data_IF_077438840135
#
_entry.id   IF_077438840135
#
_cell.length_a   1.000
_cell.length_b   1.000
_cell.length_c   1.000
_cell.angle_alpha   90.00
_cell.angle_beta   90.00
_cell.angle_gamma   90.00
#
_symmetry.space_group_name_H-M   'P 1'
#
loop_
_entity.id
_entity.type
_entity.pdbx_description
1 polymer ?
#
# COMPACT_ATOMS: atom_id res chain seq x y z
N UNK A 1 13.73 82.92 -11.08
CA UNK A 1 13.01 82.00 -10.45
C UNK A 1 13.39 80.68 -11.05
N UNK A 2 13.37 79.84 -10.06
CA UNK A 2 14.16 78.65 -10.34
C UNK A 2 13.28 77.49 -9.92
N UNK A 3 12.11 76.48 -10.78
CA UNK A 3 11.61 75.49 -10.35
C UNK A 3 12.35 74.29 -10.66
N UNK A 4 12.50 74.50 -9.10
CA UNK A 4 12.92 72.41 -9.04
C UNK A 4 11.89 71.53 -9.22
N UNK A 5 11.74 70.84 -10.32
CA UNK A 5 11.25 69.14 -10.40
C UNK A 5 11.52 68.17 -9.86
N UNK A 6 10.81 67.78 -8.52
CA UNK A 6 11.40 66.57 -8.08
C UNK A 6 10.25 65.54 -8.58
N UNK A 7 11.11 64.52 -9.12
CA UNK A 7 10.73 63.25 -9.75
C UNK A 7 10.44 62.06 -9.16
N UNK A 8 9.28 61.97 -8.67
CA UNK A 8 9.38 60.86 -7.55
C UNK A 8 9.67 59.31 -8.29
N UNK A 9 10.53 58.85 -8.16
CA UNK A 9 10.39 57.23 -8.77
C UNK A 9 9.66 56.33 -7.72
N UNK A 10 8.73 56.00 -8.09
CA UNK A 10 7.85 54.74 -7.47
C UNK A 10 8.25 53.41 -8.06
N UNK A 11 9.29 52.96 -7.06
CA UNK A 11 9.51 51.45 -6.99
C UNK A 11 8.98 50.75 -7.18
N UNK A 12 7.96 49.96 -8.10
CA UNK A 12 6.52 48.98 -7.47
C UNK A 12 7.59 47.59 -7.31
N UNK A 13 7.56 47.39 -6.10
CA UNK A 13 8.43 45.64 -5.85
C UNK A 13 7.24 44.82 -6.16
N UNK A 14 7.41 44.40 -6.87
CA UNK A 14 6.43 42.90 -7.58
C UNK A 14 7.43 41.73 -6.76
N UNK A 15 6.35 41.11 -5.71
CA UNK A 15 6.61 40.36 -4.76
C UNK A 15 6.14 38.85 -5.63
N UNK A 16 6.42 38.35 -6.91
CA UNK A 16 6.72 37.10 -7.55
C UNK A 16 6.30 36.04 -5.59
N UNK A 17 4.89 35.60 -5.14
CA UNK A 17 5.09 34.40 -5.10
C UNK A 17 5.06 33.56 -5.57
N UNK A 18 6.41 32.81 -5.83
CA UNK A 18 6.45 31.44 -6.56
C UNK A 18 6.21 30.49 -5.05
N UNK A 19 4.96 29.44 -5.52
CA UNK A 19 4.06 28.80 -5.23
C UNK A 19 4.81 27.71 -5.71
N UNK A 20 5.67 26.88 -4.54
CA UNK A 20 6.53 26.26 -4.42
C UNK A 20 5.38 24.66 -4.27
N UNK A 21 5.70 24.71 -5.49
CA UNK A 21 4.56 23.12 -5.58
C UNK A 21 5.14 22.06 -4.85
N UNK A 22 4.99 21.39 -3.77
CA UNK A 22 5.50 20.74 -3.31
C UNK A 22 5.28 19.68 -4.01
N UNK A 23 6.52 19.54 -4.71
CA UNK A 23 6.60 18.09 -5.90
C UNK A 23 7.15 17.01 -4.55
N UNK A 24 6.30 16.49 -3.92
CA UNK A 24 6.71 15.47 -3.02
C UNK A 24 6.54 13.87 -3.70
N UNK A 25 8.45 13.43 -4.50
CA UNK A 25 8.43 12.92 -5.09
C UNK A 25 7.97 11.41 -4.30
N UNK A 26 8.02 10.28 -4.64
CA UNK A 26 7.70 8.72 -4.32
C UNK A 26 9.11 8.45 -3.40
N UNK A 27 9.47 7.73 -2.59
CA UNK A 27 10.38 7.96 -1.70
C UNK A 27 10.58 6.10 -1.92
N UNK A 28 11.25 5.18 -1.39
CA UNK A 28 11.33 4.15 -1.27
C UNK A 28 11.10 3.68 0.01
N UNK A 29 10.38 2.68 -0.27
CA UNK A 29 9.21 2.19 1.42
C UNK A 29 10.28 1.01 2.20
N UNK A 30 10.77 0.21 0.57
CA UNK A 30 11.29 -0.85 0.38
C UNK A 30 13.04 -0.70 -0.08
N UNK A 31 14.40 -0.67 0.95
CA UNK A 31 15.34 -0.10 0.14
C UNK A 31 16.18 -1.19 -0.94
N UNK A 32 15.74 -2.31 -0.97
CA UNK A 32 16.17 -3.53 -1.53
C UNK A 32 17.66 -4.07 -0.80
N UNK A 33 17.63 -3.65 0.17
CA UNK A 33 18.92 -4.00 0.90
C UNK A 33 18.72 -4.92 2.13
N UNK A 34 17.53 -4.64 3.11
CA UNK A 34 17.16 -5.10 3.99
C UNK A 34 16.02 -4.65 4.45
N UNK A 35 15.01 -5.05 5.66
CA UNK A 35 13.72 -5.32 6.26
C UNK A 35 13.83 -4.04 6.92
N UNK A 36 15.00 -2.81 7.14
CA UNK A 36 14.87 -1.45 7.74
C UNK A 36 13.85 -0.83 7.55
N UNK A 37 12.79 -0.63 8.74
CA UNK A 37 11.63 0.45 9.03
C UNK A 37 10.38 -0.61 8.84
N UNK A 38 10.89 -2.00 8.53
CA UNK A 38 10.16 -2.93 8.84
C UNK A 38 9.82 -3.76 10.05
N UNK A 39 8.81 -4.69 10.53
CA UNK A 39 9.05 -6.19 11.56
C UNK A 39 8.44 -7.53 10.85
N UNK A 40 8.60 -8.39 11.60
CA UNK A 40 7.84 -9.15 10.84
C UNK A 40 6.46 -9.56 12.34
N UNK A 41 5.57 -10.25 11.97
CA UNK A 41 4.94 -10.90 12.72
C UNK A 41 4.44 -11.97 11.91
N UNK A 42 4.75 -13.24 12.87
CA UNK A 42 4.47 -14.52 12.24
C UNK A 42 3.36 -15.35 13.21
N UNK A 43 2.52 -16.12 12.79
CA UNK A 43 1.08 -16.94 13.50
C UNK A 43 1.41 -17.45 14.64
N UNK A 44 2.71 -18.25 14.39
CA UNK A 44 3.38 -19.14 15.40
C UNK A 44 4.32 -18.59 15.88
N UNK A 45 5.07 -17.76 16.16
CA UNK A 45 6.29 -17.62 16.73
C UNK A 45 6.10 -15.66 17.08
N UNK A 46 5.10 -15.01 16.82
CA UNK A 46 5.07 -13.51 16.97
C UNK A 46 5.79 -12.78 16.33
N UNK A 47 5.78 -11.31 17.12
CA UNK A 47 6.90 -10.64 16.71
C UNK A 47 8.15 -10.34 16.56
N UNK A 48 8.73 -10.16 15.36
CA UNK A 48 10.35 -10.05 14.75
C UNK A 48 11.02 -11.27 15.62
N UNK A 49 10.42 -12.23 15.73
CA UNK A 49 10.92 -13.37 15.06
C UNK A 49 10.30 -14.48 14.59
N UNK A 50 11.44 -14.55 12.95
CA UNK A 50 11.37 -15.41 11.91
C UNK A 50 12.54 -16.04 11.53
N UNK A 51 12.67 -16.77 12.40
CA UNK A 51 13.94 -18.22 12.34
C UNK A 51 13.95 -18.91 10.99
N UNK A 52 13.11 -19.25 10.79
CA UNK A 52 12.94 -19.91 9.22
C UNK A 52 13.19 -19.05 7.81
N UNK A 53 13.24 -17.45 7.83
CA UNK A 53 13.62 -16.93 7.04
C UNK A 53 11.96 -16.58 6.30
N UNK A 54 10.80 -16.36 6.57
CA UNK A 54 9.74 -16.05 5.69
C UNK A 54 9.70 -15.14 5.09
N UNK A 55 10.58 -13.97 5.63
CA UNK A 55 10.81 -12.56 4.79
C UNK A 55 12.36 -12.35 5.10
N UNK A 56 12.64 -12.12 3.52
CA UNK A 56 14.20 -12.38 3.49
C UNK A 56 14.71 -11.50 2.21
N UNK A 57 15.46 -10.78 2.25
CA UNK A 57 15.96 -9.48 1.14
C UNK A 57 17.54 -10.56 0.30
N UNK A 58 17.12 -10.68 -1.18
CA UNK A 58 18.44 -10.80 -1.61
C UNK A 58 18.10 -10.58 -3.25
N UNK A 59 19.22 -10.07 -3.67
CA UNK A 59 19.54 -9.93 -4.86
C UNK A 59 18.71 -8.35 -5.27
N UNK A 60 18.57 -7.59 -4.70
CA UNK A 60 17.18 -6.29 -4.39
C UNK A 60 16.38 -6.94 -4.05
N UNK A 61 15.66 -8.23 -4.08
CA UNK A 61 14.24 -8.28 -4.43
C UNK A 61 13.90 -8.80 -2.86
N UNK A 62 12.91 -8.45 -2.53
CA UNK A 62 11.85 -9.18 -1.19
C UNK A 62 11.52 -10.19 -1.19
N UNK A 63 11.90 -11.60 -1.20
CA UNK A 63 11.45 -12.40 -1.22
C UNK A 63 10.48 -12.68 0.06
N UNK A 64 9.15 -13.36 0.01
CA UNK A 64 7.97 -14.21 0.69
C UNK A 64 8.12 -15.60 0.46
N UNK A 65 8.68 -16.46 1.03
CA UNK A 65 8.73 -17.62 1.09
C UNK A 65 6.73 -18.01 1.20
N UNK A 66 5.67 -17.68 2.01
CA UNK A 66 4.52 -18.04 2.34
C UNK A 66 4.39 -19.30 3.05
N UNK A 67 5.57 -20.13 4.02
CA UNK A 67 5.81 -21.18 4.67
C UNK A 67 4.90 -20.91 6.15
N UNK A 68 4.79 -19.71 6.30
CA UNK A 68 3.61 -19.49 7.29
C UNK A 68 3.33 -18.33 7.18
N UNK A 69 1.85 -18.49 7.79
CA UNK A 69 1.21 -17.16 7.81
C UNK A 69 1.25 -15.67 8.94
N UNK A 70 1.44 -14.94 8.37
CA UNK A 70 2.12 -13.50 8.67
C UNK A 70 2.19 -12.77 8.06
N UNK A 71 3.29 -11.49 8.72
CA UNK A 71 3.29 -10.48 7.48
C UNK A 71 4.54 -9.60 7.77
N UNK A 72 5.00 -8.70 6.93
CA UNK A 72 5.72 -8.26 7.52
C UNK A 72 4.86 -6.79 7.59
N UNK A 73 5.63 -5.61 8.31
CA UNK A 73 4.57 -4.36 8.71
C UNK A 73 5.12 -3.34 8.81
N UNK A 74 5.67 -1.92 8.12
CA UNK A 74 6.04 -0.79 8.72
C UNK A 74 5.96 -0.40 9.95
N UNK A 75 6.97 0.63 10.64
CA UNK A 75 6.90 0.07 11.99
C UNK A 75 6.74 2.25 12.33
N UNK A 76 6.53 2.98 10.77
CA UNK A 76 5.63 4.75 10.85
C UNK A 76 4.59 4.04 10.11
N UNK A 77 3.75 4.86 10.38
CA UNK A 77 2.18 5.07 9.94
C UNK A 77 1.84 6.17 9.12
N UNK A 78 0.72 5.99 8.04
CA UNK A 78 0.85 6.67 7.00
C UNK A 78 -0.74 7.18 6.76
N UNK A 79 -1.05 8.77 6.55
CA UNK A 79 -2.15 9.18 6.20
C UNK A 79 -3.04 9.28 4.80
N UNK A 80 -2.36 10.36 3.97
CA UNK A 80 -2.37 10.46 3.13
C UNK A 80 -1.38 9.66 2.15
N UNK A 81 -1.54 9.12 0.88
CA UNK A 81 -0.42 8.36 0.45
C UNK A 81 -0.74 7.95 -1.03
N UNK A 82 0.43 8.07 -1.86
CA UNK A 82 0.29 6.99 -2.89
C UNK A 82 1.07 5.88 -2.96
N UNK A 83 0.56 4.53 -2.93
CA UNK A 83 1.41 3.55 -2.79
C UNK A 83 2.12 2.86 -4.06
N UNK A 84 3.29 2.26 -4.51
CA UNK A 84 3.77 1.81 -5.56
C UNK A 84 4.41 0.28 -5.03
N UNK A 85 3.90 -0.65 -5.54
CA UNK A 85 4.43 -2.32 -5.52
C UNK A 85 4.44 -2.99 -6.55
N UNK A 86 5.60 -3.40 -6.57
CA UNK A 86 5.62 -4.12 -8.26
C UNK A 86 6.23 -6.09 -7.66
N UNK A 87 5.19 -6.68 -7.58
CA UNK A 87 5.47 -7.82 -7.38
C UNK A 87 5.16 -9.15 -8.06
N UNK A 88 5.96 -10.50 -7.87
CA UNK A 88 5.87 -11.60 -8.74
C UNK A 88 5.61 -12.72 -8.03
N UNK A 89 4.65 -13.37 -8.15
CA UNK A 89 4.71 -15.17 -8.00
C UNK A 89 5.76 -15.79 -8.14
N UNK A 90 5.93 -16.35 -7.18
CA UNK A 90 7.09 -17.68 -7.30
C UNK A 90 6.30 -19.05 -7.63
N UNK A 91 7.30 -19.94 -8.19
CA UNK A 91 6.46 -21.19 -8.17
C UNK A 91 5.76 -21.92 -6.51
N UNK A 92 6.75 -22.01 -5.96
CA UNK A 92 6.02 -22.97 -4.45
C UNK A 92 4.88 -21.88 -4.28
N UNK A 93 3.85 -23.14 -3.69
CA UNK A 93 2.71 -23.04 -2.33
C UNK A 93 2.94 -23.67 -1.73
N UNK A 94 2.61 -23.43 -0.16
CA UNK A 94 2.17 -24.19 0.83
C UNK A 94 0.46 -24.12 1.01
N UNK A 95 0.76 -25.00 2.39
CA UNK A 95 -0.75 -25.61 2.93
C UNK A 95 -0.92 -24.51 3.84
N UNK A 96 -2.09 -23.89 3.43
CA UNK A 96 -3.53 -24.80 2.81
C UNK A 96 -3.67 -24.56 1.38
N UNK A 97 -2.67 -23.56 0.77
CA UNK A 97 -2.69 -23.15 -0.53
C UNK A 97 -2.18 -23.98 -1.86
N UNK A 98 -1.88 -24.75 -1.40
CA UNK A 98 -1.24 -25.85 -2.75
C UNK A 98 -1.99 -26.81 -3.44
N UNK A 99 -2.98 -26.88 -3.22
CA UNK A 99 -4.44 -26.82 -4.07
C UNK A 99 -5.33 -25.54 -4.64
N UNK A 100 -4.73 -24.68 -4.22
CA UNK A 100 -5.95 -23.26 -4.60
C UNK A 100 -5.04 -22.76 -5.45
N UNK A 101 -5.34 -21.42 -5.78
CA UNK A 101 -4.83 -20.24 -6.09
C UNK A 101 -3.84 -19.31 -5.02
N UNK A 102 -3.21 -18.72 -5.48
CA UNK A 102 -2.08 -18.09 -4.26
C UNK A 102 -2.39 -17.07 -3.90
N UNK A 103 -2.07 -16.32 -2.98
CA UNK A 103 -3.05 -15.35 -2.19
C UNK A 103 -1.58 -14.71 -1.53
N UNK A 104 -2.12 -13.52 -1.19
CA UNK A 104 -1.56 -12.47 -0.68
C UNK A 104 -1.69 -11.17 -0.58
N UNK A 105 -1.34 -9.92 0.40
CA UNK A 105 -2.39 -9.10 0.31
C UNK A 105 -1.29 -7.90 0.95
N UNK A 106 -1.70 -6.35 0.15
CA UNK A 106 -1.02 -5.43 0.57
C UNK A 106 -2.22 -4.84 1.43
N UNK A 107 -1.88 -4.86 3.14
CA UNK A 107 -2.79 -4.11 4.21
C UNK A 107 -2.61 -2.68 4.26
N UNK A 108 -3.17 -1.61 4.59
CA UNK A 108 -2.95 -0.46 4.76
C UNK A 108 -3.99 0.24 5.45
N UNK A 109 -3.55 1.54 6.54
CA UNK A 109 -4.13 1.67 7.48
C UNK A 109 -4.60 0.81 9.02
N UNK A 110 -3.31 0.12 8.59
CA UNK A 110 -3.24 -1.01 9.92
C UNK A 110 -2.89 -0.10 11.34
N UNK A 111 -4.22 -0.59 11.66
CA UNK A 111 -4.48 -0.30 13.15
C UNK A 111 -4.79 -2.02 14.26
N UNK A 112 -4.50 -1.47 15.73
CA UNK A 112 -4.88 -2.48 16.29
C UNK A 112 -3.07 -3.43 16.86
N UNK A 113 -3.60 -4.02 17.84
CA UNK A 113 -1.86 -5.22 18.03
C UNK A 113 -2.12 -6.04 16.97
N UNK A 114 -0.71 -6.86 16.78
CA UNK A 114 -0.69 -7.49 15.86
C UNK A 114 -1.44 -8.64 16.09
N UNK A 115 -1.68 -9.35 15.12
CA UNK A 115 -2.65 -10.85 15.06
C UNK A 115 -2.68 -10.91 13.85
N UNK A 116 -2.89 -12.28 13.26
CA UNK A 116 -3.37 -12.97 11.87
C UNK A 116 -4.80 -12.46 11.53
N UNK A 117 -5.17 -11.72 10.86
CA UNK A 117 -5.03 -10.36 10.36
C UNK A 117 -5.51 -8.85 10.97
N UNK A 118 -4.95 -8.14 11.31
CA UNK A 118 -4.86 -7.15 12.28
C UNK A 118 -6.51 -6.12 11.45
N UNK A 119 -7.00 -5.35 12.10
CA UNK A 119 -7.87 -3.82 11.45
C UNK A 119 -7.27 -2.99 10.66
N UNK A 120 -7.97 -3.11 9.27
CA UNK A 120 -7.42 -2.71 8.12
C UNK A 120 -8.46 -2.65 6.92
N UNK A 121 -7.80 -2.24 5.67
CA UNK A 121 -8.15 -2.07 4.64
C UNK A 121 -6.87 -2.44 4.15
N UNK A 122 -7.45 -3.76 2.91
CA UNK A 122 -6.66 -4.45 2.22
C UNK A 122 -6.90 -4.35 0.59
N UNK A 123 -5.73 -3.95 -0.04
CA UNK A 123 -5.66 -4.36 -1.55
C UNK A 123 -5.35 -5.51 -1.92
N UNK A 124 -6.17 -6.40 -2.12
CA UNK A 124 -5.95 -8.34 -2.36
C UNK A 124 -5.19 -8.35 -3.68
N UNK A 125 -3.96 -9.23 -3.07
CA UNK A 125 -3.28 -9.31 -3.92
C UNK A 125 -3.80 -11.18 -4.72
N UNK A 126 -4.79 -11.96 -4.51
CA UNK A 126 -5.02 -13.03 -4.47
C UNK A 126 -5.02 -13.46 -6.08
N UNK A 127 -4.44 -14.74 -6.91
CA UNK A 127 -4.20 -14.94 -8.23
C UNK A 127 -6.01 -15.01 -8.55
N UNK A 128 -5.76 -13.86 -9.89
CA UNK A 128 -7.54 -13.62 -10.44
C UNK A 128 -8.31 -12.39 -9.29
N UNK A 129 -8.12 -12.27 -8.30
CA UNK A 129 -8.56 -11.39 -7.39
C UNK A 129 -7.94 -9.89 -7.24
N UNK A 130 -6.83 -9.79 -8.41
CA UNK A 130 -6.09 -8.28 -7.70
C UNK A 130 -6.90 -6.99 -8.01
N UNK A 131 -6.90 -6.55 -6.70
CA UNK A 131 -7.22 -5.01 -6.47
C UNK A 131 -8.67 -5.29 -6.07
N UNK A 132 -9.57 -6.54 -5.29
CA UNK A 132 -10.46 -6.41 -4.07
C UNK A 132 -10.34 -5.52 -3.46
N UNK A 133 -11.39 -4.68 -2.80
CA UNK A 133 -11.19 -4.61 -1.15
C UNK A 133 -11.28 -5.70 -0.06
N UNK A 134 -10.78 -6.14 1.19
CA UNK A 134 -11.47 -6.06 1.71
C UNK A 134 -11.40 -5.22 3.28
N UNK A 135 -12.92 -4.97 3.58
CA UNK A 135 -12.55 -4.25 4.72
C UNK A 135 -12.48 -5.05 6.64
N UNK A 136 -11.45 -5.24 6.71
CA UNK A 136 -10.83 -6.21 7.62
C UNK A 136 -11.53 -6.04 8.92
N UNK A 137 -12.15 -6.08 10.09
CA UNK A 137 -12.45 -6.11 11.61
C UNK A 137 -13.08 -5.14 11.79
N UNK A 138 -14.21 -4.99 10.87
CA UNK A 138 -15.43 -3.87 11.15
C UNK A 138 -15.29 -2.67 10.33
N UNK A 139 -14.01 -2.58 9.79
CA UNK A 139 -13.86 -1.58 8.39
C UNK A 139 -15.00 -0.98 7.61
N UNK A 140 -15.82 -0.15 7.67
CA UNK A 140 -16.65 0.57 6.66
C UNK A 140 -16.14 1.46 5.65
N UNK A 141 -16.72 1.33 4.26
CA UNK A 141 -16.57 2.14 3.28
C UNK A 141 -17.58 2.56 2.37
N UNK A 142 -18.22 3.00 1.09
CA UNK A 142 -19.22 3.45 0.37
C UNK A 142 -18.92 3.22 -0.69
N UNK A 143 -19.19 2.36 -1.56
CA UNK A 143 -18.71 1.63 -2.94
C UNK A 143 -19.98 1.98 -3.83
N UNK A 144 -19.96 2.81 -4.73
CA UNK A 144 -21.36 2.68 -5.73
C UNK A 144 -22.47 3.18 -5.24
N UNK A 145 -21.85 4.21 -4.14
CA UNK A 145 -22.64 4.70 -3.51
C UNK A 145 -23.79 3.72 -2.68
N UNK A 146 -23.22 2.53 -1.87
CA UNK A 146 -23.75 1.53 -1.11
C UNK A 146 -22.68 1.54 -0.66
N UNK A 147 -23.27 1.72 1.51
CA UNK A 147 -22.27 1.19 2.25
C UNK A 147 -22.13 -0.29 2.63
N UNK A 148 -20.64 -0.29 2.67
CA UNK A 148 -20.23 -2.00 3.08
C UNK A 148 -19.48 -2.06 4.73
N UNK A 149 -19.49 -3.12 5.01
CA UNK A 149 -19.75 -3.73 6.41
C UNK A 149 -20.62 -2.77 7.14
N UNK A 150 -20.70 -2.78 8.45
CA UNK A 150 -19.32 -3.40 9.62
C UNK A 150 -19.37 -4.84 9.12
N UNK A 151 -18.83 -5.84 8.80
CA UNK A 151 -18.61 -7.26 9.65
C UNK A 151 -17.44 -7.26 9.86
N UNK A 152 -17.35 -8.99 10.00
CA UNK A 152 -16.25 -9.22 10.67
C UNK A 152 -14.76 -9.04 9.80
N UNK A 153 -15.13 -9.42 8.33
CA UNK A 153 -14.26 -8.91 6.90
C UNK A 153 -15.53 -9.41 5.77
N UNK A 154 -15.42 -7.79 4.93
CA UNK A 154 -16.31 -7.57 4.14
C UNK A 154 -14.92 -7.49 3.04
N UNK A 155 -15.68 -8.61 1.74
CA UNK A 155 -15.10 -8.27 0.35
C UNK A 155 -15.91 -7.12 -0.39
N UNK A 156 -15.03 -6.38 -1.47
CA UNK A 156 -15.75 -5.80 -2.48
C UNK A 156 -14.84 -6.40 -3.96
N UNK A 157 -15.27 -6.86 -4.04
CA UNK A 157 -15.58 -7.37 -5.55
C UNK A 157 -15.08 -6.32 -6.69
N UNK A 158 -13.39 -6.48 -7.53
CA UNK A 158 -12.97 -5.33 -8.60
C UNK A 158 -13.99 -5.31 -9.76
N UNK A 159 -13.94 -3.90 -10.19
CA UNK A 159 -14.88 -4.06 -11.20
C UNK A 159 -14.59 -4.19 -12.74
N UNK A 160 -12.85 -4.16 -12.95
CA UNK A 160 -12.38 -4.64 -13.81
C UNK A 160 -11.00 -5.51 -13.77
N UNK A 161 -11.08 -6.35 -14.16
CA UNK A 161 -9.27 -7.62 -14.18
C UNK A 161 -8.29 -6.80 -15.67
N UNK A 162 -7.22 -6.31 -14.54
CA UNK A 162 -5.89 -6.42 -15.69
C UNK A 162 -4.78 -6.97 -14.53
N UNK A 163 -5.02 -8.01 -14.32
CA UNK A 163 -3.54 -8.92 -13.90
C UNK A 163 -2.67 -9.71 -14.86
N UNK A 164 -1.67 -9.88 -14.78
CA UNK A 164 -0.71 -10.55 -15.70
C UNK A 164 -0.70 -11.84 -15.52
N UNK A 165 -0.71 -12.97 -16.26
CA UNK A 165 -0.17 -14.35 -15.86
C UNK A 165 1.53 -14.53 -14.55
N UNK A 166 0.54 -16.10 -13.77
CA UNK A 166 1.52 -16.13 -13.06
C UNK A 166 3.04 -16.38 -13.57
N UNK A 167 4.15 -15.44 -13.02
CA UNK A 167 5.89 -15.25 -13.68
C UNK A 167 5.81 -14.13 -14.28
N UNK A 168 4.48 -13.21 -14.19
CA UNK A 168 4.71 -11.98 -14.79
C UNK A 168 5.04 -10.84 -13.80
N UNK A 169 6.37 -9.75 -13.69
CA UNK A 169 5.66 -8.86 -12.85
C UNK A 169 4.57 -7.82 -12.68
N UNK A 170 3.93 -8.05 -11.71
CA UNK A 170 2.33 -7.15 -11.69
C UNK A 170 2.78 -5.34 -10.96
N UNK A 171 2.13 -4.70 -10.82
CA UNK A 171 2.25 -3.59 -10.61
C UNK A 171 0.93 -2.99 -9.91
N UNK A 172 1.06 -3.16 -8.62
CA UNK A 172 -0.31 -2.38 -8.20
C UNK A 172 -0.20 -1.04 -7.36
N UNK A 173 -1.28 -0.15 -7.75
CA UNK A 173 -0.60 0.97 -6.75
C UNK A 173 -1.78 1.60 -6.39
N UNK A 174 -2.07 2.09 -5.03
CA UNK A 174 -2.67 1.97 -3.90
C UNK A 174 -2.97 3.61 -3.53
N UNK A 175 -3.61 4.75 -4.44
CA UNK A 175 -4.13 6.14 -3.71
C UNK A 175 -4.68 6.16 -2.68
N UNK A 176 -4.33 6.46 -1.35
CA UNK A 176 -5.44 6.57 -0.46
C UNK A 176 -5.44 7.90 0.37
N UNK A 177 -6.59 8.80 -0.07
CA UNK A 177 -6.69 10.57 0.66
C UNK A 177 -8.10 10.77 0.85
N UNK A 178 -7.67 11.16 2.11
CA UNK A 178 -9.01 11.94 2.80
C UNK A 178 -10.32 10.66 3.11
N UNK A 179 -10.09 9.53 3.12
CA UNK A 179 -10.94 8.45 3.36
C UNK A 179 -11.51 8.02 1.54
N UNK A 180 -10.91 8.55 0.47
CA UNK A 180 -11.27 8.36 -0.87
C UNK A 180 -9.62 7.13 -0.94
N UNK A 181 -10.14 5.62 -1.87
CA UNK A 181 -8.96 4.80 -1.39
C UNK A 181 -9.31 3.96 -3.36
N UNK A 182 -8.30 4.13 -3.84
CA UNK A 182 -8.17 3.72 -5.22
C UNK A 182 -7.34 2.30 -5.59
N UNK A 183 -7.91 1.80 -5.92
CA UNK A 183 -7.05 0.57 -6.45
C UNK A 183 -6.68 0.22 -8.03
N UNK A 184 -5.16 0.23 -8.59
CA UNK A 184 -4.49 0.48 -9.59
C UNK A 184 -4.09 -1.26 -10.04
N UNK A 185 -4.26 -1.46 -11.35
CA UNK A 185 -4.10 -3.06 -11.73
C UNK A 185 -3.42 -2.65 -12.71
N UNK A 186 -2.05 -2.46 -12.89
CA UNK A 186 -1.16 -2.39 -14.52
C UNK A 186 -1.54 -1.09 -14.94
N UNK A 187 -1.84 -0.02 -14.31
CA UNK A 187 -2.19 1.17 -14.63
C UNK A 187 -3.55 1.18 -14.97
N UNK A 188 -4.55 0.53 -14.84
CA UNK A 188 -5.66 0.03 -14.81
C UNK A 188 -6.49 0.14 -13.12
N UNK A 189 -7.50 1.41 -13.13
CA UNK A 189 -8.29 1.80 -11.71
C UNK A 189 -9.09 0.40 -12.03
N UNK A 190 -8.99 -0.44 -11.10
CA UNK A 190 -10.13 -1.82 -10.84
C UNK A 190 -11.08 -1.79 -9.60
N UNK A 191 -10.14 -0.84 -8.60
CA UNK A 191 -11.35 -0.43 -7.33
C UNK A 191 -11.79 0.55 -7.14
N UNK A 192 -12.48 1.31 -6.46
CA UNK A 192 -12.71 3.04 -5.84
C UNK A 192 -13.22 2.58 -4.56
N UNK A 193 -13.00 3.10 -3.64
CA UNK A 193 -14.16 3.50 -2.30
C UNK A 193 -13.86 4.68 -1.55
N UNK A 194 -15.35 5.22 -0.99
CA UNK A 194 -15.55 6.72 -0.61
C UNK A 194 -15.73 6.38 1.21
N UNK A 195 -15.63 7.24 2.14
CA UNK A 195 -15.87 6.95 3.33
C UNK A 195 -15.55 6.05 4.28
N UNK A 196 -14.39 5.93 4.10
CA UNK A 196 -13.27 4.75 4.23
C UNK A 196 -13.28 5.20 6.02
N UNK A 197 -13.66 4.17 6.39
CA UNK A 197 -13.62 4.82 8.09
C UNK A 197 -12.51 4.90 9.42
N UNK A 198 -11.40 4.28 8.17
CA UNK A 198 -9.60 4.59 8.49
C UNK A 198 -9.30 5.22 7.87
N UNK A 199 -8.11 6.08 8.30
CA UNK A 199 -7.76 7.52 7.58
C UNK A 199 -6.08 7.25 8.15
N UNK A 200 -5.63 6.75 8.95
CA UNK A 200 -3.83 6.18 9.07
C UNK A 200 -3.92 5.02 9.61
N UNK A 201 -3.02 4.48 9.55
CA UNK A 201 -1.90 3.23 9.90
C UNK A 201 -1.10 2.83 9.16
N UNK A 202 -0.42 1.87 9.34
CA UNK A 202 0.82 1.31 8.94
C UNK A 202 0.43 0.04 7.80
N UNK A 203 1.99 0.15 6.80
CA UNK A 203 1.39 -0.64 5.42
C UNK A 203 1.81 -2.20 6.23
N UNK A 204 1.50 -3.02 5.33
CA UNK A 204 1.45 -4.53 5.54
C UNK A 204 1.26 -5.10 4.43
N UNK A 205 2.32 -6.10 4.44
CA UNK A 205 2.37 -7.05 3.45
C UNK A 205 2.42 -8.72 3.93
N UNK A 206 1.47 -9.35 3.67
CA UNK A 206 1.35 -10.79 3.98
C UNK A 206 2.55 -11.72 3.54
N UNK A 207 1.85 -12.64 4.47
CA UNK A 207 2.81 -14.05 3.88
C UNK A 207 1.70 -15.27 4.40
N UNK A 208 0.94 -15.80 2.63
CA UNK A 208 -0.57 -16.49 2.93
C UNK A 208 -0.47 -17.69 1.84
N UNK A 209 1.15 -18.40 2.17
CA UNK A 209 0.90 -19.64 1.72
C UNK A 209 1.70 -20.40 0.31
N UNK A 210 1.84 -18.67 -0.14
CA UNK A 210 2.84 -18.79 -1.74
C UNK A 210 3.38 -17.92 -1.81
N UNK A 211 4.65 -18.31 -2.58
CA UNK A 211 5.96 -17.46 -2.53
C UNK A 211 5.64 -16.39 -3.39
N UNK A 212 5.73 -15.62 -2.63
CA UNK A 212 5.82 -13.83 -3.66
C UNK A 212 7.07 -13.39 -3.69
N UNK A 213 7.71 -12.42 -4.61
CA UNK A 213 8.80 -11.47 -5.12
C UNK A 213 8.34 -10.01 -4.96
N UNK A 214 8.24 -9.30 -4.59
CA UNK A 214 8.89 -7.93 -4.34
C UNK A 214 10.01 -7.25 -5.00
N UNK A 215 10.15 -6.46 -5.91
CA UNK A 215 11.21 -5.54 -6.60
C UNK A 215 11.31 -4.54 -6.22
N UNK A 216 10.29 -3.60 -5.65
CA UNK A 216 9.66 -2.30 -6.00
C UNK A 216 8.85 -2.00 -5.17
N UNK A 217 8.65 -1.31 -3.87
CA UNK A 217 7.75 -0.46 -2.77
C UNK A 217 8.29 0.42 -2.74
N UNK A 218 7.44 1.64 -2.69
CA UNK A 218 7.54 3.08 -2.75
C UNK A 218 6.60 3.75 -2.32
N UNK A 219 6.47 5.04 -1.77
CA UNK A 219 5.80 5.95 -1.28
C UNK A 219 5.64 7.35 -1.48
N UNK A 220 4.68 7.93 -1.96
CA UNK A 220 4.52 9.42 -1.97
C UNK A 220 3.36 9.78 -0.91
N UNK A 221 4.22 10.71 0.00
CA UNK A 221 2.88 11.36 0.79
C UNK A 221 1.97 12.45 0.10
N UNK A 222 0.80 12.69 0.09
CA UNK A 222 -0.01 13.41 -0.12
C UNK A 222 -0.56 14.38 -0.02
#
# INVERSE_FOLDING_TARGET
MNRNYYSSIILLFSVLFLKQADDKEFKPLFNGKDLGGWYSFLKSKGKSNDPDTIFSVKDGLLKITGKEFGYIVTERSFTNFHLVAEFKWGEKKYPPRESRVRDNGICYYVVSTDKVWPRSVECQIQEGDCGDFWLIDSVTAVVDSIQQGPTKNTRVIKKKDNERPTGEWNRIEIIANQGKCTHIVNGVVVNEAEDVSLRTGRILIQSEGAETYYRKIEIKEL
#
